data_IF_729817169906
#
_entry.id   IF_729817169906
#
_cell.length_a   1.000
_cell.length_b   1.000
_cell.length_c   1.000
_cell.angle_alpha   90.00
_cell.angle_beta   90.00
_cell.angle_gamma   90.00
#
_symmetry.space_group_name_H-M   'P 1'
#
loop_
_entity.id
_entity.type
_entity.pdbx_description
1 polymer ?
#
# COMPACT_ATOMS: atom_id res chain seq x y z
N UNK A 1 -56.94 31.14 46.76
CA UNK A 1 -57.15 31.09 45.35
C UNK A 1 -55.80 31.29 44.80
N UNK A 2 -55.38 30.48 43.40
CA UNK A 2 -53.99 30.37 42.49
C UNK A 2 -53.07 30.37 43.31
N UNK A 3 -52.37 29.35 43.20
CA UNK A 3 -50.94 29.65 42.76
C UNK A 3 -50.38 28.44 42.44
N UNK A 4 -49.84 28.81 41.04
CA UNK A 4 -49.45 27.91 40.09
C UNK A 4 -48.48 26.61 40.70
N UNK A 5 -48.63 25.36 39.97
CA UNK A 5 -47.64 24.18 40.07
C UNK A 5 -47.07 24.60 38.10
N UNK A 6 -45.70 25.22 38.75
CA UNK A 6 -45.19 24.70 37.53
C UNK A 6 -44.07 23.69 37.43
N UNK A 7 -44.72 22.63 36.13
CA UNK A 7 -43.51 21.13 36.04
C UNK A 7 -42.43 21.47 35.54
N UNK A 8 -41.35 20.72 35.99
CA UNK A 8 -40.01 20.47 35.46
C UNK A 8 -39.86 19.93 34.11
N UNK A 9 -39.93 21.12 33.52
CA UNK A 9 -40.01 20.33 32.07
C UNK A 9 -39.07 21.76 31.27
N UNK A 10 -37.75 22.44 31.92
CA UNK A 10 -36.67 22.79 31.18
C UNK A 10 -35.19 22.09 31.39
N UNK A 11 -35.20 20.78 31.12
CA UNK A 11 -33.75 20.35 30.74
C UNK A 11 -33.81 19.00 29.89
N UNK A 12 -32.79 18.84 29.12
CA UNK A 12 -33.22 17.80 28.15
C UNK A 12 -33.80 18.90 27.06
N UNK A 13 -32.71 19.93 25.88
CA UNK A 13 -32.75 20.09 24.70
C UNK A 13 -31.82 20.93 24.30
N UNK A 14 -30.00 20.10 24.63
CA UNK A 14 -29.15 20.78 24.20
C UNK A 14 -27.68 19.71 24.24
N UNK A 15 -27.99 18.70 23.37
CA UNK A 15 -27.27 17.66 23.17
C UNK A 15 -27.27 16.50 22.04
N UNK A 16 -27.27 17.14 21.13
CA UNK A 16 -27.57 16.51 19.58
C UNK A 16 -27.35 17.40 18.47
N UNK A 17 -25.76 17.90 18.67
CA UNK A 17 -25.37 18.16 17.61
C UNK A 17 -24.17 18.50 17.46
N UNK A 18 -23.18 17.20 17.37
CA UNK A 18 -21.89 17.23 16.37
C UNK A 18 -21.43 15.65 16.61
N UNK A 19 -21.90 14.95 15.71
CA UNK A 19 -21.50 13.68 15.52
C UNK A 19 -21.58 12.89 14.11
N UNK A 20 -21.92 14.33 13.04
CA UNK A 20 -21.75 13.80 11.47
C UNK A 20 -20.00 14.17 10.67
N UNK A 21 -19.08 14.24 11.46
CA UNK A 21 -17.85 14.56 11.00
C UNK A 21 -16.82 13.32 11.16
N UNK A 22 -17.12 12.32 11.05
CA UNK A 22 -16.01 11.12 11.35
C UNK A 22 -16.50 9.84 10.37
N UNK A 23 -16.44 10.30 8.75
CA UNK A 23 -16.00 9.36 7.56
C UNK A 23 -15.21 10.33 7.37
N UNK A 24 -13.85 10.17 8.46
CA UNK A 24 -12.64 10.39 7.92
C UNK A 24 -12.27 9.43 6.57
N UNK A 25 -11.92 10.32 5.53
CA UNK A 25 -11.31 9.96 3.91
C UNK A 25 -10.41 8.91 4.20
N UNK A 26 -11.77 7.72 3.45
CA UNK A 26 -10.75 6.46 2.99
C UNK A 26 -10.63 7.17 1.64
N UNK A 27 -11.05 8.12 1.02
CA UNK A 27 -10.90 8.94 -0.41
C UNK A 27 -10.62 9.96 -0.96
N UNK A 28 -8.92 10.34 -0.57
CA UNK A 28 -8.27 10.66 -1.27
C UNK A 28 -6.80 10.63 -1.03
N UNK A 29 -6.15 10.04 -0.94
CA UNK A 29 -4.61 10.02 -0.55
C UNK A 29 -4.56 10.95 -2.05
N UNK A 30 -4.62 11.79 -2.18
CA UNK A 30 -4.35 13.05 -3.33
C UNK A 30 -3.21 13.60 -2.64
N UNK A 31 -2.53 14.14 -3.82
CA UNK A 31 -1.69 15.27 -3.68
C UNK A 31 -2.13 16.75 -3.70
N UNK A 32 -1.70 17.94 -3.11
CA UNK A 32 -1.64 18.85 -3.46
C UNK A 32 -1.06 19.36 -3.87
N UNK A 33 -0.87 20.79 -4.50
CA UNK A 33 -0.76 21.11 -5.95
C UNK A 33 0.83 21.34 -4.83
N UNK A 34 0.99 21.92 -4.20
CA UNK A 34 2.39 23.01 -3.05
C UNK A 34 3.12 21.32 -3.35
N UNK A 35 2.84 20.08 -3.08
CA UNK A 35 3.98 18.67 -3.60
C UNK A 35 3.97 18.52 -4.67
N UNK A 36 2.84 18.79 -5.68
CA UNK A 36 3.93 18.93 -6.89
C UNK A 36 4.92 19.70 -7.43
N UNK A 37 5.00 21.20 -7.16
CA UNK A 37 5.63 22.01 -7.20
C UNK A 37 6.69 22.00 -6.58
N UNK A 38 6.78 21.77 -5.53
CA UNK A 38 8.14 21.01 -4.13
C UNK A 38 8.79 19.90 -4.97
N UNK A 39 8.35 18.73 -5.74
CA UNK A 39 9.08 17.60 -6.38
C UNK A 39 9.48 18.13 -7.80
N UNK A 40 8.59 18.47 -8.32
CA UNK A 40 9.04 19.16 -9.56
C UNK A 40 10.32 20.33 -9.75
N UNK A 41 10.07 21.52 -9.10
CA UNK A 41 11.39 21.86 -8.57
C UNK A 41 12.59 21.26 -8.51
N UNK A 42 12.52 20.23 -7.35
CA UNK A 42 13.33 19.32 -6.96
C UNK A 42 13.90 18.45 -8.04
N UNK A 43 13.05 18.04 -8.78
CA UNK A 43 13.48 17.33 -9.88
C UNK A 43 14.25 17.68 -11.27
N UNK A 44 13.66 19.42 -11.70
CA UNK A 44 14.10 20.09 -12.43
C UNK A 44 12.66 19.29 -13.64
N UNK A 45 11.57 19.08 -13.34
CA UNK A 45 10.31 18.62 -14.61
C UNK A 45 9.54 19.98 -14.60
N UNK A 46 9.63 20.44 -16.01
CA UNK A 46 8.70 21.42 -15.22
C UNK A 46 6.86 21.16 -15.23
N UNK A 47 6.53 20.12 -16.01
CA UNK A 47 5.56 19.79 -15.98
C UNK A 47 4.54 18.58 -14.82
N UNK A 48 5.76 18.11 -14.68
CA UNK A 48 5.23 17.87 -12.30
C UNK A 48 4.63 19.10 -11.93
N UNK A 49 5.55 20.34 -11.85
CA UNK A 49 4.81 21.07 -11.17
C UNK A 49 3.84 21.91 -11.31
N UNK A 50 2.98 21.52 -12.45
CA UNK A 50 2.06 22.08 -12.84
C UNK A 50 0.77 20.72 -12.46
N UNK A 51 1.28 19.72 -12.37
CA UNK A 51 0.73 18.30 -11.96
C UNK A 51 0.20 17.74 -13.55
N UNK A 52 0.51 18.48 -14.34
CA UNK A 52 -0.25 17.92 -16.11
C UNK A 52 0.49 16.51 -16.56
N UNK A 53 1.46 16.45 -16.21
CA UNK A 53 2.27 15.41 -16.75
C UNK A 53 2.05 14.18 -15.47
N UNK A 54 1.42 14.32 -14.67
CA UNK A 54 0.64 12.96 -13.09
C UNK A 54 0.37 12.63 -13.91
N UNK A 55 0.90 11.04 -13.95
CA UNK A 55 -0.54 9.76 -14.71
C UNK A 55 -0.89 9.39 -12.99
N UNK A 56 -0.43 9.00 -11.98
CA UNK A 56 -0.95 8.42 -10.73
C UNK A 56 -0.30 8.94 -9.45
N UNK A 57 -0.29 9.47 -8.52
CA UNK A 57 -0.14 9.74 -7.26
C UNK A 57 -0.80 9.62 -5.77
N UNK A 58 0.05 9.32 -4.95
CA UNK A 58 -0.52 9.25 -3.68
C UNK A 58 0.36 9.57 -2.60
N UNK A 59 -0.09 10.56 -1.76
CA UNK A 59 0.03 11.33 -0.76
C UNK A 59 -0.51 10.98 0.78
N UNK A 60 0.21 10.62 1.36
CA UNK A 60 -0.57 10.61 3.48
C UNK A 60 0.60 11.62 3.94
N UNK A 61 0.38 11.91 5.06
CA UNK A 61 0.62 12.69 6.43
C UNK A 61 1.68 11.44 6.90
N UNK A 62 2.62 11.64 7.78
CA UNK A 62 3.56 10.41 8.24
C UNK A 62 2.90 10.86 9.69
N UNK A 63 2.10 9.86 9.77
CA UNK A 63 1.57 9.61 11.26
C UNK A 63 2.50 10.00 12.97
N UNK A 64 4.24 9.69 12.68
CA UNK A 64 4.63 10.22 13.80
C UNK A 64 5.43 11.70 13.33
N UNK A 65 5.38 12.27 12.02
CA UNK A 65 5.98 13.83 12.01
C UNK A 65 4.98 14.61 10.84
N UNK A 66 3.41 15.23 11.99
CA UNK A 66 2.54 15.71 10.81
C UNK A 66 2.99 16.60 9.59
N UNK A 67 4.33 17.48 10.05
CA UNK A 67 4.57 18.64 9.04
C UNK A 67 5.36 17.53 7.31
N UNK A 68 5.42 16.21 7.80
CA UNK A 68 5.77 15.34 6.56
C UNK A 68 5.27 14.87 5.58
N UNK A 69 4.46 15.19 4.73
CA UNK A 69 4.04 14.07 3.14
C UNK A 69 5.13 12.88 2.79
N UNK A 70 4.19 12.09 2.71
CA UNK A 70 5.28 11.01 2.06
C UNK A 70 4.33 10.53 1.06
N UNK A 71 4.87 10.94 -0.36
CA UNK A 71 4.50 10.93 -1.49
C UNK A 71 5.06 9.89 -2.55
N UNK A 72 4.32 8.98 -2.91
CA UNK A 72 4.56 8.22 -4.12
C UNK A 72 3.83 9.01 -5.29
N UNK A 73 4.64 9.24 -6.40
CA UNK A 73 4.01 9.89 -7.79
C UNK A 73 4.98 8.77 -8.97
N UNK A 74 3.98 8.74 -10.18
CA UNK A 74 3.99 8.32 -11.32
C UNK A 74 3.94 9.13 -12.76
N UNK A 75 5.02 9.68 -13.53
CA UNK A 75 4.73 10.32 -14.43
C UNK A 75 5.31 10.08 -15.89
N UNK A 76 4.36 11.23 -16.51
CA UNK A 76 5.06 10.59 -18.22
C UNK A 76 5.70 11.83 -18.41
N UNK A 77 6.99 11.41 -18.67
CA UNK A 77 8.08 12.63 -18.93
C UNK A 77 8.12 12.60 -20.47
N UNK A 78 7.15 12.43 -21.80
CA UNK A 78 7.37 12.50 -22.88
C UNK A 78 8.42 11.54 -23.34
N UNK A 79 8.79 10.53 -23.19
CA UNK A 79 9.88 9.72 -23.79
C UNK A 79 8.71 8.97 -25.04
N UNK A 80 9.47 8.16 -25.99
CA UNK A 80 8.74 7.69 -26.72
C UNK A 80 7.94 6.66 -26.30
N UNK A 81 8.44 5.79 -25.30
CA UNK A 81 8.00 4.71 -24.57
C UNK A 81 6.74 5.11 -23.85
N UNK A 82 5.34 5.21 -24.12
CA UNK A 82 4.20 4.63 -23.20
C UNK A 82 4.23 3.95 -21.87
N UNK A 83 5.19 3.17 -22.17
CA UNK A 83 5.17 2.16 -20.39
C UNK A 83 6.37 2.53 -19.88
N UNK A 84 7.42 3.33 -20.46
CA UNK A 84 8.04 4.02 -19.48
C UNK A 84 7.58 5.44 -18.97
N UNK A 85 7.36 5.38 -16.87
CA UNK A 85 7.02 6.41 -16.63
C UNK A 85 8.42 6.93 -15.32
N UNK A 86 8.24 8.12 -15.36
CA UNK A 86 9.17 8.38 -14.71
C UNK A 86 8.27 8.01 -13.21
N UNK A 87 9.51 7.56 -11.75
CA UNK A 87 8.49 7.53 -10.55
C UNK A 87 9.30 7.79 -9.23
N UNK A 88 8.90 8.70 -8.96
CA UNK A 88 9.50 8.68 -7.35
C UNK A 88 8.66 8.82 -5.91
N UNK A 89 9.56 8.31 -5.05
CA UNK A 89 8.90 8.44 -3.34
C UNK A 89 9.87 9.12 -2.73
N UNK A 90 9.03 10.43 -1.78
CA UNK A 90 9.65 11.35 -1.31
C UNK A 90 8.99 11.35 0.03
N UNK A 91 9.67 12.02 1.03
CA UNK A 91 8.86 12.66 2.02
C UNK A 91 9.40 14.04 1.80
N UNK A 92 8.19 14.50 2.27
CA UNK A 92 8.54 16.37 1.76
C UNK A 92 8.29 16.78 2.47
N UNK A 93 8.50 18.01 3.44
CA UNK A 93 8.26 19.44 4.26
C UNK A 93 7.32 20.31 2.97
N UNK A 94 6.24 19.67 3.47
CA UNK A 94 5.18 21.06 2.66
C UNK A 94 5.45 22.26 3.69
N UNK A 95 5.51 22.54 4.50
CA UNK A 95 5.70 23.79 5.50
C UNK A 95 6.83 25.05 4.61
N UNK A 96 8.02 23.56 4.74
CA UNK A 96 9.28 24.49 4.57
C UNK A 96 9.21 24.34 2.85
N UNK A 97 8.60 23.89 2.06
CA UNK A 97 8.29 23.21 0.93
C UNK A 97 9.68 23.11 0.47
N UNK A 98 9.75 22.03 0.91
CA UNK A 98 11.32 20.71 0.82
C UNK A 98 10.95 19.51 0.79
N UNK A 99 12.24 18.53 -0.07
CA UNK A 99 12.05 17.59 -0.53
C UNK A 99 13.24 17.11 0.61
N UNK A 100 12.54 16.36 1.51
CA UNK A 100 13.36 15.74 2.95
C UNK A 100 14.14 14.78 2.67
N UNK A 101 13.75 13.91 1.90
CA UNK A 101 14.39 12.37 1.25
C UNK A 101 13.52 11.74 0.02
N UNK A 102 14.40 11.34 -0.63
CA UNK A 102 13.56 10.93 -2.12
C UNK A 102 14.50 9.76 -2.86
N UNK A 103 13.77 8.76 -3.39
CA UNK A 103 14.00 7.58 -4.67
C UNK A 103 13.71 7.87 -5.29
N UNK A 104 14.11 7.92 -6.80
CA UNK A 104 13.91 8.23 -8.06
C UNK A 104 14.23 6.89 -8.81
N UNK A 105 13.63 6.75 -9.63
CA UNK A 105 13.09 5.42 -10.59
C UNK A 105 12.91 5.62 -11.63
N UNK A 106 12.91 4.24 -12.48
CA UNK A 106 11.26 4.12 -13.85
C UNK A 106 10.67 3.44 -13.43
N UNK A 107 9.33 3.49 -13.29
CA UNK A 107 8.05 2.15 -13.53
C UNK A 107 7.74 1.85 -14.89
N UNK A 108 7.50 0.36 -15.60
CA UNK A 108 7.03 -0.31 -16.52
C UNK A 108 5.39 0.09 -16.28
N UNK A 109 4.79 0.95 -16.72
CA UNK A 109 3.40 0.64 -17.35
C UNK A 109 3.28 -0.26 -18.27
N UNK A 110 1.91 -1.28 -17.84
CA UNK A 110 1.35 -1.93 -19.13
C UNK A 110 0.16 -2.04 -18.93
N UNK A 111 -0.79 -2.94 -19.32
CA UNK A 111 -2.04 -3.57 -19.38
C UNK A 111 -2.27 -4.03 -17.61
N UNK A 112 -1.54 -4.76 -17.45
CA UNK A 112 -1.58 -5.28 -15.96
C UNK A 112 -1.02 -4.15 -14.89
N UNK A 113 -0.18 -3.29 -15.13
CA UNK A 113 0.51 -1.84 -14.27
C UNK A 113 -0.33 -0.68 -14.25
N UNK A 114 -0.98 -0.15 -14.72
CA UNK A 114 -1.28 0.81 -15.82
C UNK A 114 -0.36 2.44 -15.28
N UNK A 115 -0.41 2.21 -13.94
CA UNK A 115 -0.37 3.38 -13.53
C UNK A 115 -0.97 4.72 -13.43
N UNK A 116 -2.22 4.55 -13.72
CA UNK A 116 -3.34 6.02 -13.90
C UNK A 116 -3.97 5.73 -12.61
N UNK A 117 -4.12 6.98 -12.49
CA UNK A 117 -4.93 7.89 -10.87
C UNK A 117 -5.58 6.38 -10.36
N UNK A 118 -4.82 6.41 -8.56
CA UNK A 118 -5.51 5.48 -8.09
C UNK A 118 -4.81 3.74 -7.72
N UNK A 119 -3.38 3.77 -9.45
CA UNK A 119 -3.31 2.67 -8.44
C UNK A 119 -2.51 2.86 -7.82
N UNK A 120 -1.57 3.69 -7.47
CA UNK A 120 -0.65 3.77 -5.93
C UNK A 120 -1.41 4.16 -4.80
N UNK A 121 -0.83 3.62 -3.78
CA UNK A 121 -0.93 3.89 -2.43
C UNK A 121 0.06 4.53 -1.11
N UNK A 122 0.00 4.94 -0.21
CA UNK A 122 0.96 4.70 0.68
C UNK A 122 0.25 4.40 1.57
N UNK A 123 1.30 3.46 2.50
CA UNK A 123 0.52 2.60 3.50
C UNK A 123 1.39 3.31 4.85
N UNK A 124 1.15 3.25 6.04
CA UNK A 124 1.83 4.20 7.24
C UNK A 124 1.45 2.65 8.25
N UNK A 125 1.45 1.81 8.15
CA UNK A 125 1.23 0.78 9.46
C UNK A 125 2.56 1.11 10.13
N UNK A 126 2.59 0.45 11.36
CA UNK A 126 3.63 0.89 12.44
C UNK A 126 4.98 -0.21 12.05
N UNK A 127 5.39 0.01 11.24
CA UNK A 127 6.60 -0.61 10.48
C UNK A 127 8.26 0.03 11.16
N UNK A 128 7.93 -0.03 12.96
CA UNK A 128 8.92 0.53 13.97
C UNK A 128 10.70 -1.09 13.07
N UNK A 129 11.40 -0.34 12.27
CA UNK A 129 12.03 -1.46 12.14
C UNK A 129 13.31 -1.74 13.09
N UNK A 130 13.66 -0.30 13.88
CA UNK A 130 14.77 -0.11 14.75
C UNK A 130 14.40 1.10 15.64
N UNK A 131 14.95 1.25 16.61
CA UNK A 131 15.13 2.71 17.29
C UNK A 131 15.36 3.74 16.60
N UNK A 132 14.49 5.40 16.14
CA UNK A 132 14.78 5.86 15.58
C UNK A 132 14.45 5.67 13.88
N UNK A 133 14.17 4.37 13.28
CA UNK A 133 14.11 3.75 12.09
C UNK A 133 12.74 3.41 11.69
N UNK A 134 12.14 4.09 10.95
CA UNK A 134 10.75 3.56 10.95
C UNK A 134 10.63 3.53 9.37
N UNK A 135 9.86 2.66 8.69
CA UNK A 135 9.99 2.51 7.43
C UNK A 135 8.52 3.01 7.03
N UNK A 136 7.66 3.45 5.87
CA UNK A 136 6.51 3.34 5.10
C UNK A 136 6.11 2.66 4.01
N UNK A 137 5.30 2.15 3.67
CA UNK A 137 4.79 1.05 2.43
C UNK A 137 4.64 1.92 1.32
N UNK A 138 4.67 1.96 0.23
CA UNK A 138 4.49 2.10 -1.44
C UNK A 138 3.87 0.92 -2.27
N UNK A 139 2.35 0.59 -2.09
CA UNK A 139 1.32 0.18 -2.76
C UNK A 139 1.42 0.57 -4.15
N UNK A 140 1.40 -0.34 -5.18
CA UNK A 140 0.96 -0.82 -6.67
C UNK A 140 0.23 -1.36 -6.97
N UNK A 141 -0.78 -1.47 -7.38
CA UNK A 141 -2.00 -2.27 -7.76
C UNK A 141 -1.64 -2.81 -9.17
N UNK A 142 -1.83 -3.77 -9.13
CA UNK A 142 -1.85 -4.51 -10.57
C UNK A 142 -3.41 -5.22 -11.13
N UNK A 143 -3.93 -5.13 -12.18
CA UNK A 143 -4.77 -5.32 -12.95
C UNK A 143 -4.80 -6.35 -13.50
N UNK A 144 -4.22 -7.74 -13.18
CA UNK A 144 -4.80 -8.85 -13.73
C UNK A 144 -6.04 -9.38 -14.03
N UNK A 145 -5.93 -9.55 -15.41
CA UNK A 145 -7.29 -10.28 -15.67
C UNK A 145 -8.40 -11.02 -15.16
N UNK A 146 -8.99 -11.48 -14.16
CA UNK A 146 -9.58 -11.95 -13.39
C UNK A 146 -10.18 -13.46 -14.23
N UNK A 147 -9.78 -13.46 -15.69
CA UNK A 147 -10.23 -14.38 -16.72
C UNK A 147 -8.42 -15.09 -16.97
N UNK A 148 -7.21 -14.76 -16.07
CA UNK A 148 -6.20 -15.52 -15.97
C UNK A 148 -6.67 -16.80 -14.80
N UNK A 149 -5.75 -17.69 -14.98
CA UNK A 149 -5.30 -18.56 -14.05
C UNK A 149 -4.74 -18.02 -12.91
N UNK A 150 -4.19 -17.05 -12.67
CA UNK A 150 -3.75 -16.08 -11.10
C UNK A 150 -2.98 -15.00 -11.45
N UNK A 151 -2.53 -13.95 -10.61
CA UNK A 151 -2.46 -13.31 -10.83
C UNK A 151 -2.07 -12.50 -9.00
N UNK A 152 -1.21 -11.27 -9.42
CA UNK A 152 -1.03 -10.25 -7.98
C UNK A 152 -1.71 -9.30 -8.15
N UNK A 153 -2.41 -8.96 -6.99
CA UNK A 153 -3.54 -7.70 -7.56
C UNK A 153 -2.80 -6.17 -6.82
N UNK A 154 -1.63 -6.67 -5.93
CA UNK A 154 -0.93 -5.51 -5.37
C UNK A 154 0.46 -6.12 -4.87
N UNK A 155 0.94 -4.93 -5.17
CA UNK A 155 2.13 -5.10 -4.96
C UNK A 155 3.20 -3.80 -3.93
N UNK A 156 3.75 -4.17 -2.44
CA UNK A 156 3.93 -3.40 -1.32
C UNK A 156 5.88 -3.37 -1.47
N UNK A 157 6.51 -1.97 -1.63
CA UNK A 157 7.88 -1.79 -1.28
C UNK A 157 8.02 -0.87 0.09
N UNK A 158 8.67 -1.68 1.03
CA UNK A 158 9.05 -0.47 2.03
C UNK A 158 10.48 0.32 2.15
N UNK A 159 10.10 1.56 1.93
CA UNK A 159 11.04 2.41 2.36
C UNK A 159 11.18 3.00 3.56
N UNK A 160 12.77 3.05 3.77
CA UNK A 160 13.08 3.96 4.71
C UNK A 160 14.27 4.95 4.68
N UNK A 161 14.10 6.09 5.32
CA UNK A 161 14.69 7.23 5.56
C UNK A 161 16.84 6.49 5.80
N UNK A 162 17.21 7.81 5.12
CA UNK A 162 19.06 7.36 5.08
C UNK A 162 19.22 8.56 4.46
N UNK A 163 19.68 9.98 5.67
CA UNK A 163 19.96 11.00 5.65
C UNK A 163 18.79 11.58 4.47
N UNK A 164 19.36 12.14 3.15
CA UNK A 164 18.42 12.58 2.26
C UNK A 164 17.94 11.17 0.80
N UNK A 165 17.72 10.57 1.42
CA UNK A 165 18.05 9.03 0.58
C UNK A 165 16.64 8.93 1.00
N UNK A 166 16.18 7.75 0.56
CA UNK A 166 15.12 7.03 0.49
C UNK A 166 15.72 5.56 0.05
N UNK A 167 15.81 4.88 0.73
CA UNK A 167 15.79 3.47 0.72
C UNK A 167 14.89 2.25 0.62
N UNK A 168 14.83 1.37 -0.35
CA UNK A 168 13.81 0.38 0.03
C UNK A 168 14.62 -0.47 0.80
N UNK A 169 14.13 -1.33 1.44
CA UNK A 169 14.13 -2.54 2.50
C UNK A 169 13.10 -3.39 2.44
N UNK A 170 11.94 -3.71 1.38
CA UNK A 170 11.56 -4.96 1.13
C UNK A 170 10.65 -4.42 -0.16
N UNK A 171 11.21 -5.57 -1.33
CA UNK A 171 10.97 -4.35 -2.53
C UNK A 171 9.78 -5.56 -3.12
N UNK A 172 8.39 -5.30 -3.77
CA UNK A 172 7.60 -5.92 -4.63
C UNK A 172 7.12 -7.31 -4.19
N UNK A 173 6.87 -6.80 -2.96
CA UNK A 173 6.13 -7.99 -1.77
C UNK A 173 4.80 -8.23 -2.37
N UNK A 174 4.35 -9.51 -2.99
CA UNK A 174 2.57 -9.55 -3.34
C UNK A 174 1.95 -9.64 -2.01
N UNK A 175 0.78 -8.67 -1.81
CA UNK A 175 0.20 -8.61 -0.61
C UNK A 175 -1.27 -9.09 -0.73
N UNK A 176 -1.71 -9.40 -1.90
CA UNK A 176 -2.69 -9.94 -2.68
C UNK A 176 -2.74 -10.57 -3.52
N UNK A 177 -3.50 -10.92 -4.47
CA UNK A 177 -3.45 -11.52 -5.39
C UNK A 177 -4.51 -12.94 -5.56
N UNK A 178 -4.73 -13.64 -6.54
CA UNK A 178 -5.62 -14.78 -6.70
C UNK A 178 -5.50 -15.94 -8.01
N UNK A 179 -5.81 -17.33 -8.25
CA UNK A 179 -5.71 -18.07 -8.66
C UNK A 179 -7.41 -18.47 -9.17
N UNK A 180 -7.33 -19.36 -10.26
CA UNK A 180 -8.92 -19.76 -10.74
C UNK A 180 -8.15 -21.57 -10.37
N UNK A 181 -8.84 -22.14 -9.22
CA UNK A 181 -8.93 -23.43 -9.05
C UNK A 181 -10.06 -24.16 -10.03
N UNK A 182 -9.83 -25.01 -10.57
CA UNK A 182 -10.73 -25.82 -11.50
C UNK A 182 -11.12 -27.14 -10.48
N UNK A 183 -12.43 -27.14 -10.04
CA UNK A 183 -12.94 -28.14 -9.03
C UNK A 183 -13.22 -29.64 -10.59
N UNK A 184 -12.93 -29.68 -11.75
CA UNK A 184 -12.85 -31.37 -12.80
C UNK A 184 -14.23 -31.28 -13.54
N UNK A 185 -15.27 -30.34 -13.52
CA UNK A 185 -16.05 -30.24 -14.02
C UNK A 185 -16.71 -29.50 -15.30
N UNK A 186 -15.86 -28.50 -16.18
CA UNK A 186 -16.19 -27.53 -16.81
C UNK A 186 -16.47 -26.41 -16.41
N UNK A 187 -16.53 -25.45 -17.26
CA UNK A 187 -16.55 -23.94 -16.70
C UNK A 187 -17.50 -23.35 -15.96
N UNK A 188 -18.19 -23.62 -14.90
CA UNK A 188 -19.03 -23.28 -14.01
C UNK A 188 -18.39 -24.18 -12.42
N UNK A 189 -17.44 -24.76 -12.85
CA UNK A 189 -16.47 -25.21 -11.37
C UNK A 189 -15.27 -24.73 -11.01
N UNK A 190 -15.20 -23.32 -11.88
CA UNK A 190 -13.91 -22.65 -11.58
C UNK A 190 -14.11 -21.69 -10.14
N UNK A 191 -13.64 -22.05 -9.16
CA UNK A 191 -13.60 -21.22 -8.29
C UNK A 191 -12.44 -20.22 -8.02
N UNK A 192 -12.20 -19.12 -7.63
CA UNK A 192 -11.24 -18.12 -7.34
C UNK A 192 -11.01 -18.65 -5.78
N UNK A 193 -9.67 -18.95 -5.65
CA UNK A 193 -9.09 -18.66 -4.70
C UNK A 193 -7.98 -17.63 -4.67
N UNK A 194 -7.99 -16.58 -3.78
CA UNK A 194 -7.76 -15.31 -2.89
C UNK A 194 -6.34 -15.61 -1.93
N UNK A 195 -5.76 -14.23 -1.98
CA UNK A 195 -4.44 -14.69 -0.95
C UNK A 195 -4.37 -12.93 -0.92
N UNK A 196 -4.34 -12.77 1.07
CA UNK A 196 -4.11 -11.68 1.35
C UNK A 196 -2.75 -11.82 1.98
N UNK A 197 -1.81 -10.96 2.41
CA UNK A 197 -0.79 -11.12 3.04
C UNK A 197 -0.88 -9.53 4.23
N UNK A 198 -0.85 -9.89 5.62
CA UNK A 198 -0.73 -8.68 6.38
C UNK A 198 1.03 -8.35 7.01
N UNK A 199 1.54 -7.60 6.93
CA UNK A 199 3.50 -7.76 7.02
C UNK A 199 3.13 -6.88 8.77
N UNK A 200 4.14 -7.48 9.58
CA UNK A 200 4.50 -6.85 11.03
C UNK A 200 5.44 -7.06 11.64
N UNK A 201 5.82 -6.25 12.74
CA UNK A 201 6.83 -6.29 12.92
C UNK A 201 6.94 -7.55 14.28
N UNK A 202 8.46 -8.39 14.35
CA UNK A 202 8.43 -9.65 14.31
C UNK A 202 9.04 -8.72 15.88
N UNK A 203 9.47 -10.13 17.16
CA UNK A 203 10.02 -9.57 18.06
C UNK A 203 11.65 -9.94 18.50
N UNK A 204 12.31 -10.67 17.49
CA UNK A 204 13.32 -11.11 16.94
C UNK A 204 14.00 -9.64 16.16
N UNK A 205 15.48 -9.24 16.73
CA UNK A 205 16.40 -8.46 15.83
C UNK A 205 17.48 -9.10 15.17
N UNK A 206 17.31 -9.00 14.07
CA UNK A 206 18.68 -9.50 12.69
C UNK A 206 19.50 -8.42 12.68
N UNK A 207 20.65 -8.49 12.30
CA UNK A 207 21.52 -7.00 11.72
C UNK A 207 21.41 -5.96 11.95
N UNK A 208 20.50 -5.83 13.69
CA UNK A 208 20.29 -4.49 14.05
C UNK A 208 18.64 -3.93 13.62
N UNK A 209 18.09 -4.80 12.95
CA UNK A 209 16.55 -4.36 12.46
C UNK A 209 15.60 -5.60 12.79
N UNK A 210 14.52 -5.30 13.03
CA UNK A 210 13.16 -6.19 13.15
C UNK A 210 13.30 -7.17 12.24
N UNK A 211 12.83 -8.11 12.51
CA UNK A 211 12.51 -9.37 11.10
C UNK A 211 11.35 -9.21 10.80
N UNK A 212 10.55 -9.21 9.69
CA UNK A 212 9.21 -8.70 9.40
C UNK A 212 8.27 -10.35 9.62
N UNK A 213 7.14 -10.04 10.05
CA UNK A 213 5.94 -11.67 10.47
C UNK A 213 5.20 -11.00 9.57
N UNK A 214 5.46 -11.65 8.43
CA UNK A 214 4.31 -12.15 7.31
C UNK A 214 3.17 -13.10 7.62
N UNK A 215 1.98 -12.63 7.55
CA UNK A 215 0.66 -13.97 8.08
C UNK A 215 0.05 -13.78 6.17
N UNK A 216 -0.04 -15.24 5.69
CA UNK A 216 -0.70 -15.48 4.49
C UNK A 216 -1.98 -15.84 4.51
N UNK A 217 -3.16 -15.15 4.36
CA UNK A 217 -4.74 -15.76 4.36
C UNK A 217 -5.41 -16.04 3.06
N UNK A 218 -5.92 -17.27 3.16
CA UNK A 218 -6.32 -17.61 2.02
C UNK A 218 -8.33 -17.56 1.92
N UNK A 219 -8.76 -16.98 0.93
CA UNK A 219 -10.06 -17.05 0.72
C UNK A 219 -10.23 -18.08 -0.60
N UNK A 220 -11.93 -18.02 -0.68
CA UNK A 220 -12.21 -18.61 -2.04
C UNK A 220 -13.83 -18.25 -2.29
N UNK A 221 -13.87 -17.88 -3.60
CA UNK A 221 -15.10 -16.99 -4.12
C UNK A 221 -16.57 -17.32 -3.63
N UNK A 222 -15.99 -18.91 -3.78
CA UNK A 222 -17.28 -19.64 -3.25
C UNK A 222 -17.67 -19.87 -1.90
N UNK A 223 -17.51 -19.05 -1.28
CA UNK A 223 -17.59 -18.87 0.19
C UNK A 223 -17.58 -19.84 1.20
N UNK A 224 -16.31 -21.05 0.56
CA UNK A 224 -16.18 -22.64 1.54
C UNK A 224 -14.58 -22.23 2.10
N UNK A 225 -14.29 -22.70 3.03
CA UNK A 225 -13.31 -22.52 3.55
C UNK A 225 -12.12 -22.90 2.62
N UNK A 226 -11.10 -22.30 2.36
CA UNK A 226 -9.61 -22.55 1.65
C UNK A 226 -9.01 -23.82 2.14
N UNK A 227 -8.98 -25.07 1.72
CA UNK A 227 -7.77 -26.16 1.96
C UNK A 227 -6.53 -25.77 2.37
N UNK A 228 -5.83 -23.93 2.27
CA UNK A 228 -4.73 -24.21 2.70
C UNK A 228 -4.97 -23.69 3.98
N UNK A 229 -3.95 -23.66 4.78
CA UNK A 229 -3.59 -23.37 6.43
C UNK A 229 -3.40 -21.77 6.11
N UNK A 230 -3.51 -20.94 7.08
CA UNK A 230 -2.44 -19.87 6.99
C UNK A 230 -1.20 -19.77 7.64
N UNK A 231 -0.50 -18.59 6.09
CA UNK A 231 1.33 -19.27 6.36
C UNK A 231 1.78 -18.12 7.24
N UNK A 232 2.43 -19.03 7.73
CA UNK A 232 3.10 -17.84 8.84
C UNK A 232 4.37 -17.72 8.58
N UNK A 233 5.21 -16.49 8.00
CA UNK A 233 6.37 -16.68 7.42
C UNK A 233 7.33 -15.57 8.01
N UNK A 234 8.41 -16.05 8.74
CA UNK A 234 9.46 -14.53 9.85
C UNK A 234 10.63 -14.06 8.80
N UNK A 235 10.77 -13.01 7.93
CA UNK A 235 11.39 -12.73 7.20
C UNK A 235 12.71 -11.78 7.50
N UNK A 236 13.66 -13.01 8.06
CA UNK A 236 14.76 -12.09 8.75
C UNK A 236 15.98 -11.13 7.75
N UNK A 237 15.83 -10.53 8.53
CA UNK A 237 16.81 -9.23 7.87
C UNK A 237 18.18 -9.36 7.91
N UNK A 238 18.35 -9.59 6.51
CA UNK A 238 19.96 -9.66 5.77
C UNK A 238 21.29 -8.78 6.10
N UNK A 239 20.53 -7.56 6.97
CA UNK A 239 21.89 -6.45 7.07
C UNK A 239 21.66 -5.63 6.19
N UNK A 240 20.84 -5.57 4.50
CA UNK A 240 20.01 -5.09 3.84
C UNK A 240 18.94 -4.79 3.61
N UNK A 241 18.03 -5.76 3.00
CA UNK A 241 17.08 -5.71 2.87
C UNK A 241 16.32 -7.16 3.61
N UNK A 242 14.86 -6.87 3.56
CA UNK A 242 13.92 -8.10 3.06
C UNK A 242 13.95 -8.61 2.00
N UNK A 243 13.45 -9.96 2.14
CA UNK A 243 12.98 -10.80 0.54
C UNK A 243 11.79 -10.63 0.85
N UNK A 244 11.09 -10.53 -0.77
CA UNK A 244 9.65 -10.21 -0.84
C UNK A 244 9.92 -12.54 -0.84
N UNK A 245 8.46 -12.69 -0.60
CA UNK A 245 7.81 -14.10 -0.38
C UNK A 245 7.21 -14.35 -1.38
N UNK A 246 7.31 -14.73 -2.53
CA UNK A 246 6.29 -15.48 -3.12
C UNK A 246 5.25 -16.68 -2.42
N UNK A 247 4.03 -16.12 -2.61
CA UNK A 247 2.75 -17.25 -2.60
C UNK A 247 2.71 -18.32 -3.30
N UNK A 248 2.97 -19.26 -2.99
CA UNK A 248 3.12 -20.05 -3.90
C UNK A 248 1.56 -20.88 -4.81
N UNK A 249 1.54 -20.91 -5.66
CA UNK A 249 0.40 -21.09 -6.19
C UNK A 249 -0.16 -22.64 -5.93
N UNK A 250 -1.50 -23.06 -5.94
CA UNK A 250 -2.27 -24.39 -5.44
C UNK A 250 -1.37 -25.78 -6.16
N UNK A 251 -0.97 -25.67 -7.38
CA UNK A 251 -0.73 -26.33 -8.26
C UNK A 251 0.98 -26.55 -8.25
N UNK A 252 1.65 -26.08 -7.46
CA UNK A 252 2.98 -25.79 -7.32
C UNK A 252 3.30 -26.83 -5.72
N UNK A 253 2.77 -26.27 -4.84
CA UNK A 253 2.64 -27.35 -3.92
C UNK A 253 2.18 -28.67 -4.48
N UNK A 254 1.29 -29.47 -4.97
CA UNK A 254 0.94 -30.54 -5.42
C UNK A 254 2.39 -31.03 -5.88
N UNK A 255 3.06 -29.65 -6.87
CA UNK A 255 3.87 -30.82 -7.67
C UNK A 255 5.22 -31.00 -6.67
N UNK A 256 5.45 -29.85 -5.73
CA UNK A 256 6.28 -30.28 -4.72
C UNK A 256 5.91 -31.43 -3.66
N UNK A 257 4.61 -31.48 -3.54
CA UNK A 257 4.27 -33.32 -3.03
C UNK A 257 4.55 -34.09 -3.56
N UNK A 258 4.59 -34.28 -5.04
CA UNK A 258 4.88 -35.63 -6.02
C UNK A 258 6.16 -35.60 -6.41
N UNK A 259 7.13 -34.54 -6.80
CA UNK A 259 8.67 -34.58 -6.77
C UNK A 259 9.15 -35.05 -5.60
N UNK A 260 8.74 -35.22 -4.21
CA UNK A 260 9.35 -35.83 -2.82
C UNK A 260 8.89 -37.27 -2.50
N UNK A 261 8.01 -37.60 -3.72
CA UNK A 261 7.76 -39.29 -3.55
C UNK A 261 9.07 -40.05 -4.35
#
# INVERSE_FOLDING_TARGET
MSHFRLPHILLRLLAATLALFALADVRAQGCTAAVYEVIGEHLHVAGLASGELVDDAACKRDPVQPHVTLVALAWNDGRESEYLKGYVVAEVDEDAGKVLALMTGTAVADASTPLVGGDLAIDTAPYVLAPGVRAFGVDMSERVSHAADGGTDLRRTLYVREGRRLRPVLKGQSMSGHWIIDLGQGLETRVHESFQVSLAIGPHVSHGRHDLLMTTRFERSDGKPSTRETEHITDVYDGKSYRAIETAAPWELEDRKNAGR
#
